data_IF_185377515944
#
_entry.id   IF_185377515944
#
_cell.length_a   1.000
_cell.length_b   1.000
_cell.length_c   1.000
_cell.angle_alpha   90.00
_cell.angle_beta   90.00
_cell.angle_gamma   90.00
#
_symmetry.space_group_name_H-M   'P 1'
#
loop_
_entity.id
_entity.type
_entity.pdbx_description
1 polymer ?
#
# COMPACT_ATOMS: atom_id res chain seq x y z
N UNK A 1 12.99 19.46 13.30
CA UNK A 1 11.51 18.82 12.87
C UNK A 1 10.83 19.08 14.17
N UNK A 2 8.91 19.80 14.25
CA UNK A 2 8.39 19.74 15.09
C UNK A 2 8.29 18.24 15.71
N UNK A 3 8.77 17.44 16.81
CA UNK A 3 7.48 16.50 17.20
C UNK A 3 6.32 16.56 17.61
N UNK A 4 5.34 16.32 16.67
CA UNK A 4 4.06 16.10 17.15
C UNK A 4 3.76 14.92 18.36
N UNK A 5 3.23 15.43 19.26
CA UNK A 5 2.97 15.04 20.46
C UNK A 5 1.98 13.63 19.97
N UNK A 6 1.81 12.97 18.93
CA UNK A 6 0.96 11.69 18.67
C UNK A 6 1.26 10.77 19.09
N UNK A 7 0.61 10.22 20.20
CA UNK A 7 1.18 8.73 20.98
C UNK A 7 0.75 7.61 19.56
N UNK A 8 1.66 7.00 19.11
CA UNK A 8 2.43 5.84 18.33
C UNK A 8 2.14 4.34 19.43
N UNK A 9 0.54 4.32 19.97
CA UNK A 9 1.28 3.05 20.86
C UNK A 9 0.79 1.77 20.09
N UNK A 10 -0.57 1.91 19.04
CA UNK A 10 -0.76 0.79 18.07
C UNK A 10 -0.56 1.17 16.68
N UNK A 11 -0.43 0.28 15.78
CA UNK A 11 -0.29 0.39 14.19
C UNK A 11 -1.23 -0.74 13.71
N UNK A 12 -2.03 -0.35 12.65
CA UNK A 12 -2.81 -0.87 12.15
C UNK A 12 -2.40 -1.48 10.50
N UNK A 13 -1.81 -2.60 10.26
CA UNK A 13 -1.12 -2.20 8.35
C UNK A 13 -2.46 -3.09 7.97
N UNK A 14 -2.91 -2.84 6.79
CA UNK A 14 -3.88 -3.58 5.82
C UNK A 14 -3.49 -3.04 4.66
N UNK A 15 -4.06 -4.33 3.39
CA UNK A 15 -4.16 -4.07 2.26
C UNK A 15 -5.38 -3.99 1.38
N UNK A 16 -5.58 -2.92 0.45
CA UNK A 16 -6.56 -2.80 -0.08
C UNK A 16 -6.50 -2.72 -1.82
N UNK A 17 -7.22 -3.93 -2.40
CA UNK A 17 -7.44 -3.69 -3.86
C UNK A 17 -8.04 -3.16 -4.53
N UNK A 18 -7.67 -1.90 -5.22
CA UNK A 18 -8.64 -0.92 -6.16
C UNK A 18 -8.57 -1.42 -7.21
N UNK A 19 -9.84 -1.85 -7.83
CA UNK A 19 -10.15 -2.25 -9.46
C UNK A 19 -10.41 -1.02 -10.08
N UNK A 20 -9.90 -0.86 -11.54
CA UNK A 20 -9.87 0.03 -12.34
C UNK A 20 -10.76 -0.30 -13.03
N UNK A 21 -11.03 1.46 -14.32
CA UNK A 21 -11.40 0.64 -15.99
C UNK A 21 -10.67 1.55 -16.86
N UNK A 22 -10.59 0.89 -18.21
CA UNK A 22 -9.84 1.46 -19.00
C UNK A 22 -8.68 0.40 -19.66
N UNK A 23 -7.85 0.83 -20.58
CA UNK A 23 -6.98 -0.10 -21.24
C UNK A 23 -5.48 -0.32 -20.92
N UNK A 24 -5.36 1.31 -20.15
CA UNK A 24 -4.36 1.28 -19.21
C UNK A 24 -2.49 0.97 -20.12
N UNK A 25 -2.81 1.07 -21.20
CA UNK A 25 -1.65 0.33 -22.60
C UNK A 25 -0.11 1.26 -22.35
N UNK A 26 -0.16 2.56 -22.11
CA UNK A 26 1.05 3.23 -21.71
C UNK A 26 2.36 1.83 -20.84
N UNK A 27 3.53 1.90 -21.54
CA UNK A 27 4.50 1.24 -20.75
C UNK A 27 5.16 2.44 -20.12
N UNK A 28 5.23 3.10 -18.85
CA UNK A 28 6.26 4.08 -18.36
C UNK A 28 6.98 2.55 -17.51
N UNK A 29 8.39 2.66 -17.70
CA UNK A 29 9.41 1.73 -16.92
C UNK A 29 9.23 1.72 -15.72
N UNK A 30 9.15 3.17 -15.07
CA UNK A 30 9.33 3.03 -13.57
C UNK A 30 7.66 2.91 -12.87
N UNK A 31 6.91 2.71 -12.89
CA UNK A 31 5.36 2.39 -13.13
C UNK A 31 5.12 1.17 -12.27
N UNK A 32 3.78 1.08 -12.11
CA UNK A 32 3.13 -0.24 -11.31
C UNK A 32 2.47 -1.04 -12.55
N UNK A 33 2.37 -2.58 -12.90
CA UNK A 33 1.37 -3.19 -13.68
C UNK A 33 0.36 -3.29 -12.86
N UNK A 34 -0.96 -2.64 -13.86
CA UNK A 34 -2.20 -2.79 -13.77
C UNK A 34 -3.23 -3.90 -14.49
N UNK A 35 -2.46 -5.30 -13.86
CA UNK A 35 -3.42 -6.63 -14.67
C UNK A 35 -4.50 -6.49 -14.28
N UNK A 36 -5.10 -7.32 -14.67
CA UNK A 36 -7.00 -8.18 -14.22
C UNK A 36 -6.63 -8.90 -13.23
N UNK A 37 -7.40 -8.57 -12.33
CA UNK A 37 -7.28 -8.75 -11.12
C UNK A 37 -7.72 -9.99 -10.51
N UNK A 38 -7.36 -10.86 -9.45
CA UNK A 38 -8.12 -12.18 -9.00
C UNK A 38 -9.00 -11.35 -7.57
N UNK A 39 -9.90 -10.79 -8.07
CA UNK A 39 -10.82 -10.73 -6.89
C UNK A 39 -11.30 -11.76 -5.79
N UNK A 40 -11.44 -11.58 -4.22
CA UNK A 40 -12.41 -12.48 -3.74
C UNK A 40 -13.87 -12.33 -4.04
N UNK A 41 -14.50 -11.16 -4.60
CA UNK A 41 -15.89 -10.88 -4.77
C UNK A 41 -16.40 -11.41 -5.92
N UNK A 42 -15.42 -11.92 -7.00
CA UNK A 42 -15.30 -12.39 -8.29
C UNK A 42 -15.62 -11.63 -9.40
N UNK A 43 -15.20 -10.42 -9.18
CA UNK A 43 -15.49 -9.51 -10.60
C UNK A 43 -14.24 -9.27 -11.48
N UNK A 44 -13.55 -10.26 -12.53
CA UNK A 44 -12.72 -10.97 -12.58
C UNK A 44 -12.80 -10.35 -13.84
N UNK A 45 -13.49 -9.46 -14.36
CA UNK A 45 -13.07 -8.51 -15.63
C UNK A 45 -12.43 -6.88 -15.37
N UNK A 46 -12.24 -6.25 -14.18
CA UNK A 46 -11.69 -5.61 -14.07
C UNK A 46 -10.14 -5.51 -13.57
N UNK A 47 -9.16 -4.24 -14.17
CA UNK A 47 -7.71 -4.24 -13.89
C UNK A 47 -7.68 -3.76 -12.45
N UNK A 48 -6.83 -4.07 -11.65
CA UNK A 48 -6.70 -3.86 -10.14
C UNK A 48 -5.05 -3.10 -9.69
N UNK A 49 -4.85 -2.46 -8.74
CA UNK A 49 -3.72 -2.79 -8.27
C UNK A 49 -3.76 -2.74 -6.44
N UNK A 50 -2.59 -2.73 -5.81
CA UNK A 50 -2.98 -2.53 -4.42
C UNK A 50 -2.33 -1.44 -3.48
N UNK A 51 -2.84 -1.27 -2.53
CA UNK A 51 -2.67 -0.13 -1.86
C UNK A 51 -2.09 -0.44 -0.19
N UNK A 52 -0.96 -0.29 0.30
CA UNK A 52 -0.49 -0.85 1.79
C UNK A 52 -0.68 0.25 2.18
N UNK A 53 -1.18 0.32 3.30
CA UNK A 53 -1.26 1.55 4.40
C UNK A 53 -0.94 0.91 5.87
N UNK A 54 -0.41 1.77 6.48
CA UNK A 54 -0.10 2.28 7.63
C UNK A 54 -0.39 3.13 8.78
N UNK A 55 -1.58 2.53 9.40
CA UNK A 55 -2.03 3.81 10.31
C UNK A 55 -2.03 3.62 12.02
N UNK A 56 -1.81 4.81 12.74
CA UNK A 56 -2.04 4.80 13.78
C UNK A 56 -3.36 4.58 14.61
N UNK A 57 -3.66 4.40 15.69
CA UNK A 57 -4.88 4.04 16.32
C UNK A 57 -5.90 5.08 16.20
N UNK A 58 -5.09 6.13 16.23
CA UNK A 58 -6.83 7.75 15.80
C UNK A 58 -6.29 7.80 14.16
N UNK A 59 -6.29 6.82 13.28
CA UNK A 59 -6.59 6.84 12.11
C UNK A 59 -5.67 7.55 10.89
N UNK A 60 -4.33 8.41 11.70
CA UNK A 60 -3.50 8.98 11.07
C UNK A 60 -2.39 8.51 10.16
N UNK A 61 -2.69 8.75 8.74
CA UNK A 61 -1.81 7.92 8.08
C UNK A 61 0.19 7.90 8.40
N UNK A 62 0.82 7.20 8.59
CA UNK A 62 2.24 6.90 8.42
C UNK A 62 2.72 6.33 7.45
N UNK A 63 2.25 5.36 6.77
CA UNK A 63 2.91 4.97 5.51
C UNK A 63 1.84 4.72 4.83
N UNK A 64 2.16 5.08 3.03
CA UNK A 64 1.81 4.60 2.26
C UNK A 64 2.33 4.31 0.83
N UNK A 65 2.22 3.04 0.65
CA UNK A 65 2.48 2.67 -0.81
C UNK A 65 1.65 1.68 -2.07
N UNK A 66 1.98 2.61 -3.35
CA UNK A 66 1.37 1.94 -4.03
C UNK A 66 1.91 0.17 -4.83
N UNK A 67 1.35 -1.02 -5.24
CA UNK A 67 1.78 -2.25 -5.48
C UNK A 67 1.17 -2.36 -7.15
N UNK A 68 1.90 -3.30 -7.65
CA UNK A 68 1.34 -4.12 -8.92
C UNK A 68 0.27 -4.65 -8.59
N UNK A 69 -0.69 -4.92 -9.41
CA UNK A 69 -1.85 -5.46 -9.12
C UNK A 69 -1.71 -7.30 -8.57
N UNK A 70 -2.29 -7.83 -7.77
CA UNK A 70 -2.45 -8.90 -7.60
C UNK A 70 -1.46 -9.31 -6.54
N UNK A 71 0.04 -8.42 -6.20
CA UNK A 71 0.57 -8.28 -4.84
C UNK A 71 0.27 -8.80 -3.87
N UNK A 72 1.05 -9.75 -3.24
CA UNK A 72 0.79 -10.46 -1.87
C UNK A 72 0.90 -9.92 -0.77
N UNK A 73 -0.24 -10.19 -0.24
CA UNK A 73 -0.37 -9.69 1.15
C UNK A 73 0.71 -9.79 2.23
N UNK A 74 1.16 -11.22 2.21
CA UNK A 74 2.49 -11.49 2.58
C UNK A 74 3.76 -10.75 2.45
N UNK A 75 4.17 -10.49 1.31
CA UNK A 75 5.21 -9.69 0.79
C UNK A 75 4.93 -7.82 1.25
N UNK A 76 3.82 -8.09 0.72
CA UNK A 76 3.49 -5.90 0.55
C UNK A 76 3.45 -5.60 2.04
N UNK A 77 2.54 -6.17 3.04
CA UNK A 77 2.83 -5.75 4.67
C UNK A 77 4.00 -5.78 5.16
N UNK A 78 5.04 -6.70 4.91
CA UNK A 78 6.17 -6.97 5.68
C UNK A 78 6.93 -6.08 5.09
N UNK A 79 7.13 -5.37 3.79
CA UNK A 79 7.48 -4.30 3.09
C UNK A 79 7.46 -3.18 3.64
N UNK A 80 5.75 -3.14 3.78
CA UNK A 80 5.71 -1.78 4.32
C UNK A 80 6.11 -1.40 6.00
N UNK A 81 6.11 -2.32 6.58
CA UNK A 81 6.68 -2.33 7.83
C UNK A 81 8.15 -2.05 7.81
N UNK A 82 8.93 -3.07 6.99
CA UNK A 82 10.26 -2.33 7.11
C UNK A 82 10.23 -0.98 6.34
N UNK A 83 10.22 -0.35 5.75
CA UNK A 83 10.29 1.29 5.28
C UNK A 83 9.67 1.49 6.23
N UNK A 84 8.49 1.55 6.94
CA UNK A 84 8.21 2.59 7.86
C UNK A 84 9.30 2.49 9.20
N UNK A 85 9.78 1.30 9.47
CA UNK A 85 10.84 0.92 10.31
C UNK A 85 12.20 1.66 10.06
N UNK A 86 12.71 1.78 9.03
CA UNK A 86 13.68 2.73 8.27
C UNK A 86 13.76 4.08 8.47
N UNK A 87 12.21 4.25 8.05
CA UNK A 87 11.91 6.05 8.03
C UNK A 87 12.13 6.93 9.44
N UNK A 88 11.43 5.49 10.25
CA UNK A 88 11.57 6.27 11.74
C UNK A 88 12.66 6.24 12.41
N UNK A 89 13.89 5.53 11.67
CA UNK A 89 15.14 5.25 12.31
C UNK A 89 16.07 6.46 12.06
N UNK A 90 15.28 7.14 11.02
CA UNK A 90 16.07 8.11 10.60
C UNK A 90 16.24 9.20 11.71
N UNK A 91 17.38 9.13 12.58
CA UNK A 91 17.16 10.16 13.47
C UNK A 91 18.71 9.90 14.43
N UNK A 92 19.85 10.16 13.98
CA UNK A 92 21.28 10.39 14.68
C UNK A 92 20.60 11.77 15.06
#
# INVERSE_FOLDING_TARGET
MNRLPIPVHCLHADTTSVSVYGNYENEETESIDIPFGIPKNGSWNLKQFVLSLIVNQHEIPLFMNTHSGNASDKSTILEAIKSLKSALRTQH
#
